data_IF_337269637459
#
_entry.id   IF_337269637459
#
_cell.length_a   1.000
_cell.length_b   1.000
_cell.length_c   1.000
_cell.angle_alpha   90.00
_cell.angle_beta   90.00
_cell.angle_gamma   90.00
#
_symmetry.space_group_name_H-M   'P 1'
#
loop_
_entity.id
_entity.type
_entity.pdbx_description
1 polymer ?
#
# COMPACT_ATOMS: atom_id res chain seq x y z
N UNK A 1 71.15 -21.48 25.89
CA UNK A 1 69.86 -21.25 24.82
C UNK A 1 68.76 -21.00 25.54
N UNK A 2 68.18 -19.59 24.95
CA UNK A 2 67.12 -18.94 25.70
C UNK A 2 65.79 -19.42 25.06
N UNK A 3 65.02 -19.65 25.64
CA UNK A 3 63.97 -20.34 24.32
C UNK A 3 62.64 -19.20 24.37
N UNK A 4 62.71 -18.28 23.16
CA UNK A 4 61.72 -16.94 22.76
C UNK A 4 60.09 -17.72 22.64
N UNK A 5 59.42 -17.72 23.72
CA UNK A 5 57.98 -17.57 23.18
C UNK A 5 57.69 -17.17 21.94
N UNK A 6 56.62 -17.40 20.86
CA UNK A 6 55.68 -16.68 20.30
C UNK A 6 54.74 -15.92 20.60
N UNK A 7 54.63 -14.37 21.14
CA UNK A 7 53.40 -13.37 20.98
C UNK A 7 52.51 -13.65 20.31
N UNK A 8 51.41 -14.57 20.08
CA UNK A 8 50.12 -14.40 19.91
C UNK A 8 49.03 -13.42 19.77
N UNK A 9 49.61 -12.43 18.52
CA UNK A 9 48.91 -11.39 18.07
C UNK A 9 47.18 -11.65 17.77
N UNK A 10 46.15 -11.51 19.13
CA UNK A 10 44.64 -11.82 19.01
C UNK A 10 44.48 -10.30 17.82
N UNK A 11 44.13 -10.45 17.14
CA UNK A 11 43.29 -9.70 15.88
C UNK A 11 41.99 -9.76 16.31
N UNK A 12 41.43 -8.62 17.61
CA UNK A 12 40.07 -8.27 17.63
C UNK A 12 39.51 -7.91 16.38
N UNK A 13 38.93 -8.61 15.38
CA UNK A 13 37.81 -8.04 14.46
C UNK A 13 36.94 -7.51 15.21
N UNK A 14 36.89 -6.18 15.14
CA UNK A 14 35.93 -5.20 15.64
C UNK A 14 34.98 -5.05 14.50
N UNK A 15 33.77 -5.93 14.50
CA UNK A 15 32.59 -5.85 13.60
C UNK A 15 32.32 -4.26 13.81
N UNK A 16 31.93 -3.10 13.16
CA UNK A 16 31.62 -2.11 13.31
C UNK A 16 30.00 -2.80 12.58
N UNK A 17 29.04 -3.52 13.46
CA UNK A 17 28.10 -2.75 12.74
C UNK A 17 27.39 -2.04 12.43
N UNK A 18 27.22 -1.06 11.15
CA UNK A 18 26.72 0.22 10.98
C UNK A 18 25.86 0.30 11.52
N UNK A 19 25.86 1.13 12.58
CA UNK A 19 24.66 2.00 13.96
C UNK A 19 23.45 2.10 12.78
N UNK A 20 22.08 1.81 12.66
CA UNK A 20 21.16 2.26 11.91
C UNK A 20 21.10 3.30 12.51
N UNK A 21 21.27 4.70 12.53
CA UNK A 21 20.97 6.07 12.57
C UNK A 21 19.26 6.07 11.72
N UNK A 22 17.85 5.54 12.59
CA UNK A 22 16.62 5.38 12.01
C UNK A 22 16.01 4.56 13.26
N UNK A 23 16.87 4.12 13.87
CA UNK A 23 16.00 3.24 15.11
C UNK A 23 15.09 4.05 15.97
N UNK A 24 15.36 5.53 16.56
CA UNK A 24 15.02 6.17 17.22
C UNK A 24 13.90 6.62 17.51
N UNK A 25 13.32 6.71 16.75
CA UNK A 25 11.57 6.58 16.96
C UNK A 25 10.64 5.18 17.70
N UNK A 26 10.89 4.67 16.40
CA UNK A 26 10.59 3.68 16.76
C UNK A 26 10.40 2.61 17.97
N UNK A 27 11.99 2.58 18.46
CA UNK A 27 12.53 1.93 19.79
C UNK A 27 12.01 2.63 21.17
N UNK A 28 11.27 3.82 20.88
CA UNK A 28 10.81 4.07 22.25
C UNK A 28 9.12 4.16 22.66
N UNK A 29 8.38 3.88 20.82
CA UNK A 29 7.14 3.27 21.42
C UNK A 29 7.19 1.62 21.37
N UNK A 30 7.87 0.65 20.88
CA UNK A 30 7.40 -0.65 21.10
C UNK A 30 8.66 -1.54 22.08
N UNK A 31 9.18 -1.20 22.02
CA UNK A 31 10.80 -2.27 22.76
C UNK A 31 10.14 -2.53 24.12
N UNK A 32 9.51 -2.23 25.19
CA UNK A 32 9.08 -2.51 26.09
C UNK A 32 7.14 -3.31 26.44
N UNK A 33 6.52 -3.18 25.43
CA UNK A 33 5.23 -3.76 24.97
C UNK A 33 5.83 -5.05 24.72
N UNK A 34 5.25 -6.69 25.36
CA UNK A 34 5.30 -7.87 25.10
C UNK A 34 4.85 -8.37 23.87
N UNK A 35 3.94 -7.47 23.15
CA UNK A 35 3.42 -7.85 21.96
C UNK A 35 4.22 -7.56 21.24
N UNK A 36 5.05 -6.23 20.64
CA UNK A 36 5.98 -6.12 19.79
C UNK A 36 7.25 -6.89 19.68
N UNK A 37 7.39 -7.15 18.64
CA UNK A 37 8.28 -7.74 17.80
C UNK A 37 9.53 -7.21 16.72
N UNK A 38 8.66 -6.80 15.73
CA UNK A 38 9.81 -6.22 15.15
C UNK A 38 9.56 -4.70 14.82
N UNK A 39 9.95 -3.82 14.12
CA UNK A 39 9.76 -2.53 13.78
C UNK A 39 10.77 -1.97 12.66
N UNK A 40 10.10 -1.43 11.50
CA UNK A 40 11.04 -1.17 10.41
C UNK A 40 10.65 0.01 9.49
N UNK A 41 11.52 0.69 8.92
CA UNK A 41 10.76 2.02 8.25
C UNK A 41 11.62 1.60 6.91
N UNK A 42 9.77 1.50 5.96
CA UNK A 42 10.30 1.35 4.73
C UNK A 42 10.95 2.21 3.97
N UNK A 43 11.21 3.38 4.29
CA UNK A 43 12.63 4.62 3.81
C UNK A 43 12.98 5.06 4.84
N UNK A 44 14.29 6.07 5.08
CA UNK A 44 15.05 7.20 6.34
C UNK A 44 13.75 7.86 6.20
N UNK A 45 13.93 9.13 7.17
CA UNK A 45 13.07 9.68 6.95
C UNK A 45 14.38 11.33 6.48
N UNK A 46 15.48 11.29 6.33
CA UNK A 46 15.68 12.03 5.40
C UNK A 46 15.88 11.78 4.10
N UNK A 47 15.14 10.93 3.77
CA UNK A 47 15.38 10.60 2.63
C UNK A 47 13.97 9.85 1.87
N UNK A 48 12.92 10.79 2.22
CA UNK A 48 11.71 10.46 1.91
C UNK A 48 10.94 10.49 0.42
N UNK A 49 10.38 9.53 -0.07
CA UNK A 49 10.03 10.12 -1.37
C UNK A 49 9.08 11.24 -1.88
N UNK A 50 7.90 11.84 -0.76
CA UNK A 50 7.08 12.88 -0.98
C UNK A 50 7.58 13.71 0.52
N UNK A 51 6.95 15.21 0.52
CA UNK A 51 6.65 15.93 1.39
C UNK A 51 5.36 14.93 2.40
N UNK A 52 4.74 14.58 2.30
CA UNK A 52 3.82 14.27 2.81
C UNK A 52 3.35 12.38 2.45
N UNK A 53 2.74 11.73 3.19
CA UNK A 53 2.34 10.66 2.95
C UNK A 53 0.73 10.30 4.15
N UNK A 54 -0.05 9.60 3.24
CA UNK A 54 -1.31 8.96 4.17
C UNK A 54 -1.80 7.81 3.24
N UNK A 55 -3.07 6.91 4.42
CA UNK A 55 -3.44 6.04 4.16
C UNK A 55 -2.76 4.82 3.59
N UNK A 56 -1.91 4.21 4.39
CA UNK A 56 -0.83 2.80 4.16
C UNK A 56 -2.13 1.95 4.23
N UNK A 57 -1.22 1.03 3.19
CA UNK A 57 -1.70 -0.16 3.17
C UNK A 57 -0.72 -1.44 2.98
N UNK A 58 -0.97 -2.76 3.45
CA UNK A 58 0.10 -3.75 3.27
C UNK A 58 -0.65 -5.40 3.00
N UNK A 59 0.11 -5.73 2.36
CA UNK A 59 -0.38 -7.80 1.73
C UNK A 59 0.93 -8.17 1.97
N UNK A 60 0.97 -9.23 2.35
CA UNK A 60 1.52 -10.55 2.50
C UNK A 60 1.97 -11.26 1.19
N UNK A 61 2.76 -11.75 0.40
CA UNK A 61 2.95 -12.48 -1.12
C UNK A 61 4.02 -13.21 -0.96
N UNK A 62 4.11 -13.77 -2.01
CA UNK A 62 5.11 -15.33 -2.22
C UNK A 62 6.32 -14.95 -2.18
N UNK A 63 6.81 -13.49 -2.22
CA UNK A 63 8.66 -13.08 -2.15
C UNK A 63 8.57 -12.38 -1.37
N UNK A 64 7.13 -11.74 -0.04
CA UNK A 64 7.73 -11.06 1.12
C UNK A 64 6.39 -9.95 1.11
N UNK A 65 6.45 -9.15 1.55
CA UNK A 65 4.93 -8.00 2.02
C UNK A 65 5.67 -6.89 0.90
N UNK A 66 4.40 -6.17 0.65
CA UNK A 66 4.32 -5.43 -0.39
C UNK A 66 2.94 -4.23 0.32
N UNK A 67 3.78 -3.04 0.92
CA UNK A 67 3.19 -1.57 1.20
C UNK A 67 2.76 -1.02 0.21
N UNK A 68 1.79 0.11 -0.13
CA UNK A 68 1.40 1.03 -0.44
C UNK A 68 1.07 2.39 0.50
N UNK A 69 0.46 3.51 -0.40
CA UNK A 69 0.27 4.53 0.18
C UNK A 69 0.25 5.61 -0.76
N UNK A 70 -0.72 6.64 -0.51
CA UNK A 70 -0.39 7.98 -1.10
C UNK A 70 0.32 8.99 -0.77
N UNK A 71 1.11 9.81 -1.34
CA UNK A 71 2.13 10.62 -1.09
C UNK A 71 2.48 11.82 -2.10
N UNK A 72 2.78 13.08 -2.12
CA UNK A 72 2.39 14.16 -2.35
C UNK A 72 3.17 15.31 -1.95
N UNK A 73 2.98 16.62 -2.34
CA UNK A 73 3.36 17.42 -1.32
C UNK A 73 2.57 18.23 -0.30
N UNK A 74 0.80 17.61 -0.34
CA UNK A 74 -0.02 18.00 0.62
C UNK A 74 -1.25 16.95 0.28
N UNK A 75 -2.03 16.61 1.20
CA UNK A 75 -3.49 15.65 0.81
C UNK A 75 -4.14 16.93 -0.51
N UNK A 76 -5.14 16.54 -1.43
CA UNK A 76 -5.74 16.89 -2.13
C UNK A 76 -5.07 17.98 -3.07
N UNK A 77 -3.27 17.91 -3.44
CA UNK A 77 -2.87 18.77 -4.34
C UNK A 77 -2.37 17.28 -5.66
N UNK A 78 -2.80 18.44 -6.85
CA UNK A 78 -2.61 17.15 -7.93
C UNK A 78 -1.04 16.53 -8.00
N UNK A 79 -0.08 16.60 -7.40
CA UNK A 79 1.07 15.90 -7.21
C UNK A 79 1.17 14.39 -6.25
N UNK A 80 -0.15 14.30 -5.56
CA UNK A 80 -0.55 13.53 -4.84
C UNK A 80 -0.65 12.13 -6.00
N UNK A 81 -0.03 10.85 -6.02
CA UNK A 81 0.27 9.64 -6.34
C UNK A 81 0.33 8.40 -5.56
N UNK A 82 0.33 7.39 -6.18
CA UNK A 82 -0.01 6.49 -5.44
C UNK A 82 1.41 5.38 -5.66
N UNK A 83 2.08 5.39 -4.44
CA UNK A 83 3.62 4.56 -3.94
C UNK A 83 3.46 3.18 -3.42
N UNK A 84 4.26 2.47 -4.21
CA UNK A 84 4.72 1.06 -4.12
C UNK A 84 5.95 0.84 -2.84
N UNK A 85 6.24 -0.09 -2.12
CA UNK A 85 7.44 -0.56 -1.75
C UNK A 85 7.44 -2.15 -1.94
N UNK A 86 8.44 -2.82 -2.30
CA UNK A 86 8.25 -4.44 -1.48
C UNK A 86 9.32 -4.62 -0.81
N UNK A 87 9.01 -5.70 0.41
CA UNK A 87 10.14 -6.31 1.42
C UNK A 87 10.68 -7.43 1.04
N UNK A 88 11.45 -8.09 0.29
CA UNK A 88 12.27 -8.77 -0.12
C UNK A 88 13.33 -9.24 0.96
N UNK A 89 13.42 -10.49 1.48
CA UNK A 89 14.29 -10.88 1.92
C UNK A 89 14.84 -10.03 3.01
N UNK A 90 13.33 -9.69 4.15
CA UNK A 90 13.58 -8.52 4.97
C UNK A 90 14.36 -7.17 4.97
N UNK A 91 14.41 -6.75 3.68
CA UNK A 91 14.98 -5.82 3.27
C UNK A 91 13.48 -5.03 2.44
N UNK A 92 13.01 -3.34 2.75
CA UNK A 92 12.24 -3.00 1.93
C UNK A 92 13.20 -2.09 0.73
N UNK A 93 12.71 -2.66 -0.15
CA UNK A 93 12.85 -1.93 -1.28
C UNK A 93 12.58 0.14 -1.61
N UNK A 94 13.55 0.22 -2.62
CA UNK A 94 13.08 1.78 -3.07
C UNK A 94 11.60 1.89 -3.33
N UNK A 95 10.93 2.65 -2.56
CA UNK A 95 9.36 3.49 -3.00
C UNK A 95 9.51 3.87 -4.57
N UNK A 96 8.26 3.10 -5.20
CA UNK A 96 8.51 3.29 -6.79
C UNK A 96 6.70 4.35 -7.06
N UNK A 97 6.65 4.95 -7.25
CA UNK A 97 5.47 5.88 -7.97
C UNK A 97 4.55 5.07 -8.94
N UNK A 98 3.38 4.34 -8.47
CA UNK A 98 2.81 3.24 -9.91
C UNK A 98 1.55 3.90 -10.05
N UNK A 99 1.29 5.00 -9.72
CA UNK A 99 0.06 5.45 -10.15
C UNK A 99 0.35 7.31 -10.07
N UNK A 100 -0.78 7.43 -10.71
CA UNK A 100 -1.19 9.53 -10.59
C UNK A 100 -2.03 9.46 -10.87
N UNK A 101 -2.83 10.67 -11.08
CA UNK A 101 -4.21 11.10 -11.49
C UNK A 101 -4.10 11.88 -12.26
N UNK A 102 -3.65 11.67 -13.99
CA UNK A 102 -3.80 11.99 -14.42
C UNK A 102 -4.81 11.21 -15.40
N UNK A 103 -5.61 12.06 -16.43
CA UNK A 103 -6.73 12.10 -17.11
C UNK A 103 -7.13 12.95 -18.23
N UNK A 104 -5.32 12.31 -18.83
CA UNK A 104 -5.35 12.59 -20.74
C UNK A 104 -4.47 14.57 -20.39
N UNK A 105 -4.33 14.88 -21.41
CA UNK A 105 -2.74 16.17 -21.72
C UNK A 105 -3.32 17.10 -20.58
N UNK A 106 -4.01 17.47 -20.01
CA UNK A 106 -4.26 18.84 -19.65
C UNK A 106 -4.88 18.66 -17.94
N UNK A 107 -5.05 17.21 -17.57
CA UNK A 107 -6.57 17.07 -16.06
C UNK A 107 -5.29 16.28 -15.50
N UNK A 108 -4.83 16.33 -14.36
CA UNK A 108 -4.66 16.70 -12.96
C UNK A 108 -5.26 16.12 -11.96
N UNK A 109 -5.52 15.42 -11.33
CA UNK A 109 -6.05 14.89 -10.06
C UNK A 109 -5.32 14.26 -8.97
N UNK A 110 -5.67 14.69 -7.88
CA UNK A 110 -4.95 13.98 -6.58
C UNK A 110 -5.13 12.34 -6.55
N UNK A 111 -4.68 11.66 -6.54
CA UNK A 111 -5.00 10.35 -5.59
C UNK A 111 -4.89 9.62 -4.41
N UNK A 112 -5.87 8.91 -3.98
CA UNK A 112 -6.33 8.66 -2.40
C UNK A 112 -6.29 7.02 -2.46
N UNK A 113 -6.50 6.95 -0.98
CA UNK A 113 -6.80 5.68 -0.11
C UNK A 113 -6.50 4.23 -0.99
N UNK A 114 -4.99 4.27 -1.13
CA UNK A 114 -5.13 3.16 -1.82
C UNK A 114 -5.20 1.81 -0.81
N UNK A 115 -5.62 0.50 -1.28
CA UNK A 115 -5.33 -0.65 -0.58
C UNK A 115 -5.29 -1.81 -1.78
N UNK A 116 -4.07 -2.68 -0.52
CA UNK A 116 -4.03 -3.94 -1.21
C UNK A 116 -4.87 -5.16 -1.35
N UNK A 117 -4.67 -6.07 -1.91
CA UNK A 117 -5.27 -7.17 -1.69
C UNK A 117 -4.72 -8.33 -2.36
N UNK A 118 -4.79 -8.86 -1.50
CA UNK A 118 -4.52 -10.69 -2.77
C UNK A 118 -5.30 -11.21 -3.05
N UNK A 119 -6.07 -11.78 -4.32
CA UNK A 119 -6.38 -13.05 -4.34
C UNK A 119 -6.49 -14.45 -4.04
N UNK A 120 -7.06 -15.19 -3.80
CA UNK A 120 -7.21 -16.44 -3.88
C UNK A 120 -6.06 -17.25 -4.85
N UNK A 121 -5.81 -16.84 -6.47
CA UNK A 121 -5.60 -16.54 -7.67
C UNK A 121 -4.21 -16.20 -7.13
N UNK A 122 -3.38 -15.33 -6.35
CA UNK A 122 -2.14 -15.29 -5.66
C UNK A 122 -2.40 -13.74 -6.71
N UNK A 123 -2.73 -13.40 -7.57
CA UNK A 123 -2.92 -12.31 -7.90
C UNK A 123 -2.80 -10.92 -7.07
N UNK A 124 -2.33 -9.82 -7.20
CA UNK A 124 -2.44 -8.56 -6.24
C UNK A 124 -3.52 -7.84 -6.98
N UNK A 125 -4.54 -7.26 -6.36
CA UNK A 125 -5.29 -5.56 -6.90
C UNK A 125 -5.04 -4.72 -5.92
N UNK A 126 -4.28 -3.38 -7.07
CA UNK A 126 -4.19 -2.20 -6.29
C UNK A 126 -5.86 -1.53 -6.31
N UNK A 127 -6.05 -1.03 -5.17
CA UNK A 127 -7.45 -0.02 -5.93
C UNK A 127 -7.04 1.14 -4.92
N UNK A 128 -7.18 2.52 -5.69
CA UNK A 128 -7.27 3.51 -5.46
C UNK A 128 -8.41 4.24 -5.80
N UNK A 129 -8.38 5.44 -5.43
CA UNK A 129 -9.49 6.68 -6.13
C UNK A 129 -8.53 7.74 -6.44
N UNK A 130 -8.98 8.04 -7.83
CA UNK A 130 -8.44 9.58 -8.67
C UNK A 130 -10.18 10.77 -8.24
N UNK A 131 -9.42 12.17 -8.28
CA UNK A 131 -10.45 12.86 -8.32
C UNK A 131 -9.99 14.01 -7.31
N UNK A 132 -10.81 15.39 -7.47
CA UNK A 132 -10.90 16.57 -6.73
C UNK A 132 -10.96 16.27 -5.51
N UNK A 133 -11.86 15.54 -4.64
CA UNK A 133 -12.54 15.42 -3.55
C UNK A 133 -12.97 14.35 -3.15
N UNK A 134 -13.46 13.22 -2.31
CA UNK A 134 -14.13 12.26 -1.56
C UNK A 134 -15.29 12.12 -2.35
N UNK A 135 -16.47 13.38 -2.38
CA UNK A 135 -17.61 13.60 -2.73
C UNK A 135 -18.03 13.51 -4.83
N UNK A 136 -16.13 13.18 -5.40
CA UNK A 136 -16.24 13.56 -7.16
C UNK A 136 -14.99 12.64 -7.27
N UNK A 137 -14.67 11.80 -6.04
CA UNK A 137 -13.48 10.51 -7.14
C UNK A 137 -14.39 9.77 -7.79
N UNK A 138 -13.43 8.83 -8.24
CA UNK A 138 -13.66 7.55 -8.76
C UNK A 138 -12.99 6.76 -8.69
N UNK A 139 -13.33 5.00 -9.01
CA UNK A 139 -12.45 4.14 -8.37
C UNK A 139 -11.85 3.67 -9.77
N UNK A 140 -10.63 3.53 -9.04
CA UNK A 140 -9.49 3.09 -10.46
C UNK A 140 -8.72 1.73 -9.84
N UNK A 141 -8.41 0.56 -10.34
CA UNK A 141 -7.94 -1.13 -10.26
C UNK A 141 -6.37 -0.91 -11.17
N UNK A 142 -5.53 -1.45 -10.36
CA UNK A 142 -4.33 -2.09 -11.22
C UNK A 142 -4.27 -3.01 -10.47
N UNK A 143 -3.45 -4.13 -11.68
CA UNK A 143 -3.50 -5.69 -10.94
C UNK A 143 -1.78 -5.49 -11.32
N UNK A 144 -1.51 -6.95 -10.27
CA UNK A 144 0.08 -7.31 -10.29
C UNK A 144 0.13 -8.90 -10.08
N UNK A 145 0.71 -9.47 -11.44
CA UNK A 145 0.83 -11.03 -11.25
C UNK A 145 2.45 -11.49 -11.07
N UNK A 146 3.16 -10.66 -10.58
CA UNK A 146 4.56 -10.58 -9.89
C UNK A 146 5.03 -10.30 -8.73
N UNK A 147 3.75 -9.90 -7.38
CA UNK A 147 4.05 -10.03 -6.11
C UNK A 147 4.17 -8.20 -6.03
N UNK A 148 3.64 -7.47 -7.07
CA UNK A 148 3.53 -6.20 -7.01
C UNK A 148 5.33 -5.68 -7.56
N UNK A 149 5.87 -6.53 -8.62
CA UNK A 149 7.05 -5.96 -9.52
C UNK A 149 6.63 -4.88 -10.34
N UNK A 150 5.52 -5.27 -11.32
CA UNK A 150 4.95 -4.18 -12.57
C UNK A 150 3.66 -4.37 -12.23
N UNK A 151 3.08 -3.16 -12.42
CA UNK A 151 1.42 -3.15 -12.94
C UNK A 151 0.91 -2.97 -14.16
N UNK A 152 -0.36 -3.60 -14.51
CA UNK A 152 -1.50 -3.30 -15.23
C UNK A 152 -1.47 -1.76 -15.80
N UNK A 153 -2.06 -1.56 -16.57
CA UNK A 153 -2.60 -0.18 -17.35
C UNK A 153 -3.79 0.06 -16.30
N UNK A 154 -3.55 1.12 -15.56
CA UNK A 154 -5.15 1.73 -14.45
C UNK A 154 -6.35 1.46 -15.23
N UNK A 155 -7.42 0.96 -14.80
CA UNK A 155 -8.87 0.83 -15.16
C UNK A 155 -9.88 1.52 -14.46
N UNK A 156 -10.06 2.12 -14.81
CA UNK A 156 -11.87 3.02 -14.17
C UNK A 156 -12.91 1.69 -13.39
N UNK A 157 -13.01 1.44 -12.45
CA UNK A 157 -13.77 0.60 -11.85
C UNK A 157 -15.37 0.77 -12.81
N UNK A 158 -15.72 1.68 -12.61
CA UNK A 158 -16.89 2.09 -13.77
C UNK A 158 -18.20 2.92 -12.91
N UNK A 159 -19.46 2.74 -13.56
CA UNK A 159 -20.20 3.64 -12.45
C UNK A 159 -21.51 2.52 -12.66
N UNK A 160 -22.71 2.69 -10.99
CA UNK A 160 -23.69 1.97 -11.03
C UNK A 160 -25.09 2.59 -10.65
N UNK A 161 -25.85 2.83 -10.75
CA UNK A 161 -27.00 3.80 -11.18
C UNK A 161 -27.52 3.69 -9.49
N UNK A 162 -27.23 3.15 -8.77
CA UNK A 162 -27.45 3.34 -6.95
C UNK A 162 -26.65 4.29 -6.70
N UNK A 163 -24.94 4.50 -6.88
CA UNK A 163 -24.21 4.22 -6.07
C UNK A 163 -23.43 5.66 -6.94
N UNK A 164 -23.86 5.41 -7.80
CA UNK A 164 -22.97 6.82 -8.74
C UNK A 164 -21.37 5.92 -9.04
N UNK A 165 -19.99 6.49 -8.82
CA UNK A 165 -18.88 5.64 -9.65
C UNK A 165 -18.83 4.74 -8.33
N UNK A 166 -18.20 3.29 -9.06
CA UNK A 166 -17.42 2.18 -8.30
C UNK A 166 -16.11 2.39 -7.73
N UNK A 167 -16.54 2.60 -6.49
CA UNK A 167 -14.85 2.83 -5.86
C UNK A 167 -13.83 2.16 -5.22
N UNK A 168 -14.85 0.62 -5.59
CA UNK A 168 -13.87 -0.58 -4.57
C UNK A 168 -13.80 -0.57 -2.99
N UNK A 169 -13.10 -0.73 -2.85
CA UNK A 169 -12.58 -0.78 -0.78
C UNK A 169 -12.54 0.42 -0.67
N UNK A 170 -13.23 1.85 0.21
CA UNK A 170 -12.32 2.94 0.35
C UNK A 170 -11.29 2.58 1.52
N UNK A 171 -11.72 2.08 2.25
CA UNK A 171 -10.48 2.28 3.44
C UNK A 171 -10.03 0.60 3.71
N UNK A 172 -10.61 0.09 3.88
CA UNK A 172 -10.35 -1.70 4.46
C UNK A 172 -10.58 -2.51 3.30
N UNK A 173 -9.91 -3.78 4.09
CA UNK A 173 -9.43 -4.17 2.96
C UNK A 173 -10.87 -5.52 2.41
N UNK A 174 -10.59 -5.60 1.14
CA UNK A 174 -11.92 -6.96 0.64
C UNK A 174 -11.56 -8.03 1.51
N UNK A 175 -12.58 -8.85 1.36
CA UNK A 175 -12.63 -10.51 1.94
C UNK A 175 -12.81 -11.12 0.81
N UNK A 176 -12.42 -12.33 0.50
CA UNK A 176 -12.65 -13.53 -0.68
C UNK A 176 -13.60 -14.70 0.10
N UNK A 177 -14.55 -15.11 -0.15
CA UNK A 177 -15.41 -16.17 -0.07
C UNK A 177 -14.37 -17.40 -0.36
N UNK A 178 -14.68 -18.60 -0.04
CA UNK A 178 -14.36 -19.78 -0.72
C UNK A 178 -14.68 -20.25 -2.18
N UNK A 179 -16.06 -19.66 -2.41
CA UNK A 179 -16.59 -20.03 -3.55
C UNK A 179 -15.95 -18.82 -4.74
N UNK A 180 -14.73 -17.82 -3.97
CA UNK A 180 -13.68 -17.28 -5.28
C UNK A 180 -14.63 -15.55 -5.27
N UNK A 181 -15.96 -15.27 -4.51
CA UNK A 181 -16.49 -13.71 -4.47
C UNK A 181 -15.88 -13.00 -3.50
N UNK A 182 -15.00 -11.88 -4.29
CA UNK A 182 -14.88 -11.27 -3.60
C UNK A 182 -15.67 -10.00 -2.61
N UNK A 183 -15.55 -9.35 -1.96
CA UNK A 183 -16.56 -8.50 -1.19
C UNK A 183 -15.52 -7.69 -0.99
N UNK A 184 -15.66 -6.00 -1.29
CA UNK A 184 -14.97 -4.29 -1.03
C UNK A 184 -16.03 -4.07 -0.41
N UNK A 185 -15.92 -3.13 1.01
CA UNK A 185 -16.44 -2.32 1.67
C UNK A 185 -16.36 -1.29 1.16
N UNK A 186 -17.54 -0.60 0.97
CA UNK A 186 -17.45 0.60 0.21
C UNK A 186 -17.98 1.66 0.54
N UNK A 187 -17.73 3.11 0.21
CA UNK A 187 -19.22 4.12 0.95
C UNK A 187 -19.23 5.22 0.01
N UNK A 188 -20.36 6.01 -0.56
CA UNK A 188 -20.47 6.84 -1.51
C UNK A 188 -20.54 8.66 -0.40
N UNK A 189 -20.29 9.39 -1.02
CA UNK A 189 -20.17 10.50 -0.28
C UNK A 189 -21.07 11.83 -1.38
N UNK A 190 -21.23 11.34 -2.53
CA UNK A 190 -21.57 11.86 -3.18
C UNK A 190 -23.18 12.49 -3.43
N UNK A 191 -24.16 11.97 -2.57
CA UNK A 191 -25.70 11.90 -2.21
C UNK A 191 -25.53 11.80 -0.42
N UNK A 192 -24.74 12.16 0.65
CA UNK A 192 -24.81 11.76 1.41
C UNK A 192 -23.90 10.46 1.65
N UNK A 193 -23.79 10.25 3.15
CA UNK A 193 -23.16 9.05 2.99
C UNK A 193 -23.73 7.59 3.26
N UNK A 194 -23.37 6.35 2.59
CA UNK A 194 -23.85 5.46 1.88
C UNK A 194 -22.90 3.82 1.71
N UNK A 195 -23.61 3.65 2.40
CA UNK A 195 -22.76 2.28 2.92
C UNK A 195 -23.36 1.02 2.17
N UNK A 196 -21.96 0.58 1.14
CA UNK A 196 -22.58 -0.13 0.66
C UNK A 196 -21.42 -1.38 0.38
N UNK A 197 -21.61 -2.77 -0.14
CA UNK A 197 -20.50 -3.40 -0.45
C UNK A 197 -20.70 -3.69 -2.21
N UNK A 198 -19.25 -3.32 -2.82
CA UNK A 198 -19.36 -4.27 -4.60
C UNK A 198 -18.31 -5.25 -4.62
N UNK A 199 -18.97 -6.01 -5.14
CA UNK A 199 -18.45 -7.56 -5.77
C UNK A 199 -18.37 -8.39 -6.45
N UNK A 200 -16.79 -8.77 -6.83
CA UNK A 200 -16.74 -9.55 -7.83
C UNK A 200 -16.52 -11.07 -7.48
N UNK A 201 -17.09 -11.78 -9.21
CA UNK A 201 -17.24 -13.32 -8.93
C UNK A 201 -15.70 -13.82 -9.72
N UNK A 202 -15.44 -12.83 -10.57
CA UNK A 202 -14.17 -12.75 -12.09
C UNK A 202 -13.38 -12.63 -11.55
N UNK A 203 -12.97 -12.46 -10.54
CA UNK A 203 -11.31 -12.17 -9.80
C UNK A 203 -10.71 -10.49 -10.38
N UNK A 204 -11.56 -9.56 -10.26
CA UNK A 204 -11.64 -8.66 -9.89
C UNK A 204 -12.26 -7.77 -11.42
N UNK A 205 -12.55 -8.40 -12.56
CA UNK A 205 -12.67 -7.52 -13.64
C UNK A 205 -14.00 -7.38 -13.89
N UNK A 206 -15.15 -7.65 -12.88
CA UNK A 206 -16.60 -7.30 -13.57
C UNK A 206 -16.87 -7.22 -11.24
N UNK A 207 -17.63 -5.76 -11.80
CA UNK A 207 -18.43 -5.70 -10.42
C UNK A 207 -19.37 -5.52 -10.22
N UNK A 208 -20.36 -6.22 -9.21
CA UNK A 208 -21.65 -5.54 -8.95
C UNK A 208 -21.92 -4.86 -7.46
N UNK A 209 -22.91 -3.73 -7.34
CA UNK A 209 -23.53 -3.31 -6.42
C UNK A 209 -24.94 -4.01 -5.22
N UNK A 210 -24.37 -4.36 -4.08
CA UNK A 210 -25.21 -5.38 -3.38
C UNK A 210 -25.36 -3.73 -1.88
N UNK A 211 -26.63 -3.07 -1.95
CA UNK A 211 -26.97 -1.82 -1.37
C UNK A 211 -27.27 -0.37 -2.42
N UNK A 212 -27.71 0.57 -1.58
CA UNK A 212 -27.27 0.89 -0.50
C UNK A 212 -28.01 -0.02 0.98
N UNK A 213 -26.87 0.14 1.94
CA UNK A 213 -27.39 -0.54 3.23
C UNK A 213 -28.13 0.69 3.78
N UNK A 214 -29.61 0.82 4.50
CA UNK A 214 -29.75 1.36 5.02
C UNK A 214 -29.82 0.79 6.72
N UNK A 215 -29.83 1.66 7.38
CA UNK A 215 -29.71 1.36 8.81
C UNK A 215 -30.97 1.82 9.57
#
# INVERSE_FOLDING_TARGET
MKQVKPLLLSLFWIYLTPSILGNDHLGKLGNNHPAFIEGQLIYLLNNKPTPQCHASTIVETNTGMVASWFGGTHEKNTDVGIWVSRRINNKWRKPLKVADGSEGEDKEYPCWNPVLFKTQSGKLLLFYKVGPSPSKWWGVIRESKDNGESWSDPRKMGTNKKVGHLLGPVKNKPIQLQNGTIYCPSSSEHDGWRVHFETSIDDGKTWNVIGPIHS
#
